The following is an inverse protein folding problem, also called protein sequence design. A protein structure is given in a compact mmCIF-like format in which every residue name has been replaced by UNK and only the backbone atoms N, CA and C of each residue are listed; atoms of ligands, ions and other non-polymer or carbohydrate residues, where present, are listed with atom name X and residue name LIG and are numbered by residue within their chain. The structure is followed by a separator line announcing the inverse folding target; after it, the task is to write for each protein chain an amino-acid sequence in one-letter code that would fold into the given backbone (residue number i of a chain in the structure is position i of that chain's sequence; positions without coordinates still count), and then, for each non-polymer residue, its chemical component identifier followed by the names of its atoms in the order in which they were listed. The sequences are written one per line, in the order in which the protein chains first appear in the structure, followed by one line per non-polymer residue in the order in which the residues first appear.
data_IF_697413769742
#
_entry.id   IF_697413769742
#
_cell.length_a   1.000
_cell.length_b   1.000
_cell.length_c   1.000
_cell.angle_alpha   90.00
_cell.angle_beta   90.00
_cell.angle_gamma   90.00
#
_symmetry.space_group_name_H-M   'P 1'
#
loop_
_entity.id
_entity.type
_entity.pdbx_description
1 polymer ?
#
# COMPACT_ATOMS: atom_id res chain seq x y z
N UNK A 1 -2.43 28.95 -6.91
CA UNK A 1 -3.11 27.92 -6.28
C UNK A 1 -2.94 27.21 -6.03
N UNK A 2 -2.82 26.23 -7.66
CA UNK A 2 -3.47 25.15 -8.07
C UNK A 2 -1.21 24.48 -7.70
N UNK A 3 -0.55 24.69 -7.92
CA UNK A 3 1.03 24.39 -7.79
C UNK A 3 1.14 24.21 -6.36
N UNK A 4 0.51 24.42 -5.48
CA UNK A 4 1.23 24.73 -3.77
C UNK A 4 0.03 23.36 -3.51
N UNK A 5 -1.26 22.95 -4.18
CA UNK A 5 -1.69 21.53 -3.53
C UNK A 5 -1.38 20.29 -3.95
N UNK A 6 -0.82 20.06 -5.73
CA UNK A 6 0.25 19.66 -5.91
C UNK A 6 1.34 19.53 -5.33
N UNK A 7 2.25 20.16 -5.03
CA UNK A 7 3.39 20.06 -4.41
C UNK A 7 3.59 19.47 -3.10
N UNK A 8 2.51 19.96 -2.02
CA UNK A 8 2.01 19.13 -0.93
C UNK A 8 1.66 17.85 -0.89
N UNK A 9 0.34 17.50 -1.76
CA UNK A 9 1.08 16.04 -2.06
C UNK A 9 1.91 15.09 -2.22
N UNK A 10 2.42 15.67 -3.16
CA UNK A 10 3.41 15.09 -3.84
C UNK A 10 4.54 14.90 -3.30
N UNK A 11 5.05 16.05 -1.78
CA UNK A 11 5.60 16.44 -1.36
C UNK A 11 5.55 14.89 0.45
N UNK A 12 4.08 14.84 0.47
CA UNK A 12 3.83 13.95 1.54
C UNK A 12 4.17 12.66 0.99
N UNK A 13 3.97 11.94 -0.46
CA UNK A 13 4.25 10.86 -0.86
C UNK A 13 5.35 10.61 -0.87
N UNK A 14 6.17 11.65 -1.59
CA UNK A 14 8.14 11.51 -1.49
C UNK A 14 8.34 11.18 0.01
N UNK A 15 7.80 11.72 1.06
CA UNK A 15 8.02 10.85 2.83
C UNK A 15 7.52 9.74 3.12
N UNK A 16 6.69 8.93 2.41
CA UNK A 16 5.77 8.01 2.98
C UNK A 16 7.10 6.45 1.54
N UNK A 17 6.90 7.26 0.23
CA UNK A 17 8.42 6.42 -0.37
C UNK A 17 9.60 6.40 0.05
N UNK A 18 10.30 7.19 0.81
CA UNK A 18 11.34 7.35 1.05
C UNK A 18 11.15 6.61 2.61
N UNK A 19 9.79 6.46 3.31
CA UNK A 19 10.31 5.87 4.21
C UNK A 19 10.14 4.11 4.28
N UNK A 20 9.25 3.91 3.00
CA UNK A 20 9.22 2.35 2.28
C UNK A 20 10.19 1.96 1.58
N UNK A 21 11.13 2.82 1.37
CA UNK A 21 12.16 2.51 0.59
C UNK A 21 13.43 2.07 1.77
N UNK A 22 13.95 3.02 3.07
CA UNK A 22 14.23 2.62 3.79
C UNK A 22 13.85 1.25 4.29
N UNK A 23 12.99 1.05 4.35
CA UNK A 23 12.35 -0.54 5.12
C UNK A 23 12.79 -1.55 4.36
N UNK A 24 12.82 -1.55 2.96
CA UNK A 24 14.00 -2.30 2.20
C UNK A 24 15.26 -1.96 2.35
N UNK A 25 15.99 -1.44 2.84
CA UNK A 25 17.01 -1.42 3.30
C UNK A 25 17.29 -2.04 4.45
N UNK A 26 15.82 -1.36 5.92
CA UNK A 26 16.27 -2.36 6.90
C UNK A 26 16.02 -3.82 7.06
N UNK A 27 15.48 -4.22 6.19
CA UNK A 27 15.10 -6.00 5.88
C UNK A 27 16.25 -6.24 5.75
N UNK A 28 17.35 -5.80 4.92
CA UNK A 28 18.58 -6.09 4.84
C UNK A 28 19.91 -5.97 5.50
N UNK A 29 19.53 -5.53 6.22
CA UNK A 29 20.86 -5.29 7.44
C UNK A 29 20.09 -5.85 8.94
N UNK A 30 21.06 -6.85 8.93
CA UNK A 30 20.92 -7.61 10.46
C UNK A 30 20.30 -6.67 11.64
N UNK A 31 19.54 -6.52 12.21
CA UNK A 31 18.72 -5.87 13.50
C UNK A 31 18.59 -4.76 13.05
N UNK A 32 17.98 -4.38 11.76
CA UNK A 32 17.35 -3.27 11.12
C UNK A 32 15.98 -3.04 11.07
N UNK A 33 15.66 -1.89 11.69
CA UNK A 33 14.03 -1.41 11.91
C UNK A 33 13.68 -0.43 11.52
N UNK A 34 13.21 -0.31 10.57
CA UNK A 34 12.54 1.07 9.64
C UNK A 34 11.70 1.90 10.81
N UNK A 35 10.87 1.52 11.61
CA UNK A 35 10.41 2.76 12.96
C UNK A 35 11.38 3.10 13.52
N UNK A 36 12.32 2.52 14.00
CA UNK A 36 13.53 3.27 14.72
C UNK A 36 14.16 4.30 13.79
N UNK A 37 14.34 3.55 12.90
CA UNK A 37 14.76 4.43 11.75
C UNK A 37 14.24 6.25 11.78
N UNK A 38 12.92 5.83 10.77
CA UNK A 38 11.87 7.13 11.01
C UNK A 38 11.79 7.78 12.27
N UNK A 39 11.70 6.71 13.15
CA UNK A 39 11.33 7.77 14.60
C UNK A 39 12.33 8.91 14.49
N UNK A 40 13.82 8.09 14.71
CA UNK A 40 15.43 9.45 14.95
C UNK A 40 14.98 10.38 14.08
N UNK A 41 14.45 10.09 12.37
CA UNK A 41 14.59 11.30 11.48
C UNK A 41 13.31 12.09 12.09
N UNK A 42 12.43 11.74 12.35
CA UNK A 42 11.03 12.31 12.91
C UNK A 42 11.77 13.82 13.78
N UNK A 43 12.47 13.39 14.88
CA UNK A 43 12.75 14.08 15.80
C UNK A 43 13.23 15.14 15.43
N UNK A 44 14.34 15.27 14.66
CA UNK A 44 14.75 16.80 14.01
C UNK A 44 13.41 17.45 13.48
N UNK A 45 13.63 18.85 13.73
CA UNK A 45 12.61 19.55 13.56
C UNK A 45 12.20 20.04 11.89
N UNK A 46 13.28 19.52 11.04
CA UNK A 46 13.45 20.11 9.72
C UNK A 46 12.22 19.05 9.31
N UNK A 47 12.09 18.08 9.68
CA UNK A 47 11.62 16.64 8.98
C UNK A 47 9.92 16.85 9.72
N UNK A 48 10.31 16.45 11.15
CA UNK A 48 8.54 15.83 11.57
C UNK A 48 8.14 14.72 11.40
N UNK A 49 7.72 14.04 12.07
CA UNK A 49 7.17 13.06 12.05
C UNK A 49 6.27 12.14 11.25
N UNK A 50 5.42 13.20 11.00
CA UNK A 50 4.44 13.03 10.06
C UNK A 50 4.27 12.44 8.84
N UNK A 51 3.95 11.49 8.25
CA UNK A 51 3.67 10.58 6.88
C UNK A 51 5.13 10.06 6.97
N UNK A 52 5.79 9.71 7.64
CA UNK A 52 7.17 9.02 8.13
C UNK A 52 7.12 7.76 8.45
N UNK A 53 6.90 6.25 7.59
CA UNK A 53 6.50 5.60 8.47
C UNK A 53 6.60 4.42 7.38
N UNK A 54 7.30 3.24 6.99
CA UNK A 54 7.36 1.75 6.64
C UNK A 54 5.88 1.87 6.91
N UNK A 55 5.06 1.36 5.26
CA UNK A 55 3.79 0.66 4.94
C UNK A 55 4.38 -0.36 3.21
N UNK A 56 2.83 -0.33 3.04
CA UNK A 56 2.58 -0.85 1.91
C UNK A 56 2.29 -0.45 0.89
N UNK A 57 3.09 1.33 0.74
CA UNK A 57 2.34 2.59 0.03
C UNK A 57 1.22 3.10 0.65
N UNK A 58 1.18 4.34 -0.60
CA UNK A 58 -0.30 5.10 -0.47
C UNK A 58 -1.42 4.48 -1.45
N UNK A 59 -2.36 5.31 -1.47
CA UNK A 59 -3.42 5.17 -2.29
C UNK A 59 -4.04 6.59 -2.27
N UNK A 60 -5.62 6.07 -2.87
CA UNK A 60 -6.67 6.97 -2.60
C UNK A 60 -6.65 7.98 -3.80
N UNK A 61 -7.74 8.60 -4.37
CA UNK A 61 -7.85 9.20 -5.23
C UNK A 61 -7.29 10.81 -5.62
N UNK A 62 -6.25 10.90 -4.35
CA UNK A 62 -5.38 11.89 -4.39
C UNK A 62 -3.82 11.91 -4.81
N UNK A 63 -3.24 10.87 -4.48
CA UNK A 63 -2.20 11.19 -3.98
C UNK A 63 -1.54 10.45 -5.45
N UNK A 64 -2.23 9.55 -6.18
CA UNK A 64 -0.96 9.12 -7.20
C UNK A 64 -1.75 10.21 -8.09
N UNK A 65 -2.59 10.47 -8.54
CA UNK A 65 -3.32 11.59 -9.51
C UNK A 65 -2.62 12.61 -9.12
N UNK A 66 -2.33 13.20 -8.03
CA UNK A 66 -1.64 14.79 -7.89
C UNK A 66 0.29 14.60 -7.76
N UNK A 67 0.87 13.38 -7.54
CA UNK A 67 1.91 12.89 -8.73
C UNK A 67 1.94 12.81 -9.83
N UNK A 68 0.85 12.57 -10.51
CA UNK A 68 0.83 12.57 -12.25
C UNK A 68 1.04 13.67 -12.87
N UNK A 69 -0.18 14.16 -11.99
CA UNK A 69 -0.47 15.65 -12.72
C UNK A 69 1.11 16.71 -12.29
N UNK A 70 1.24 16.45 -11.24
CA UNK A 70 2.73 17.69 -11.19
C UNK A 70 3.71 17.10 -11.90
N UNK A 71 4.16 15.52 -12.72
CA UNK A 71 4.93 15.23 -13.78
C UNK A 71 4.03 15.77 -14.79
N UNK A 72 3.28 15.56 -15.37
CA UNK A 72 2.64 16.21 -16.57
C UNK A 72 2.36 17.72 -16.87
N UNK A 73 2.56 18.90 -15.42
CA UNK A 73 2.51 20.28 -15.49
C UNK A 73 3.84 20.51 -16.05
N UNK A 74 4.86 20.00 -15.52
CA UNK A 74 6.58 19.98 -15.60
C UNK A 74 7.07 19.51 -16.54
N UNK A 75 6.12 18.58 -17.58
CA UNK A 75 6.60 17.99 -18.95
C UNK A 75 6.18 18.97 -19.82
N UNK A 76 4.85 19.55 -19.71
CA UNK A 76 4.40 21.02 -20.72
C UNK A 76 5.36 21.60 -20.46
N UNK A 77 5.87 22.06 -19.12
CA UNK A 77 6.22 23.77 -18.83
C UNK A 77 7.90 23.49 -19.46
N UNK A 78 8.21 21.90 -19.84
CA UNK A 78 9.86 21.92 -20.07
C UNK A 78 10.94 21.87 -19.26
N UNK A 79 10.08 21.52 -18.15
CA UNK A 79 11.26 21.31 -16.92
C UNK A 79 11.05 19.99 -16.27
N UNK A 80 12.13 19.47 -15.60
CA UNK A 80 12.69 17.99 -15.68
C UNK A 80 12.48 17.88 -14.06
N UNK A 81 11.05 17.22 -13.62
CA UNK A 81 10.77 16.90 -12.58
C UNK A 81 10.53 15.28 -12.03
N UNK A 82 11.85 14.94 -12.05
CA UNK A 82 11.74 13.23 -11.89
C UNK A 82 11.35 12.87 -10.41
N UNK A 83 11.37 13.57 -9.41
CA UNK A 83 10.79 13.26 -8.11
C UNK A 83 9.33 12.54 -8.20
N UNK A 84 8.35 13.07 -8.96
CA UNK A 84 6.98 13.11 -8.61
C UNK A 84 6.89 11.89 -9.26
N UNK A 85 7.33 11.49 -10.94
CA UNK A 85 7.32 10.40 -11.55
C UNK A 85 8.45 9.26 -11.08
N UNK A 86 8.98 9.02 -10.40
CA UNK A 86 9.76 8.02 -9.61
C UNK A 86 9.38 7.94 -8.64
N UNK A 87 8.56 8.31 -7.41
CA UNK A 87 7.72 7.90 -6.41
C UNK A 87 6.34 7.72 -6.68
N UNK A 88 5.87 7.70 -7.83
CA UNK A 88 4.61 7.16 -8.32
C UNK A 88 4.86 5.63 -9.00
N UNK A 89 5.69 5.73 -9.36
CA UNK A 89 6.07 4.58 -10.35
C UNK A 89 6.99 3.56 -9.28
N UNK A 90 7.41 4.07 -8.00
CA UNK A 90 8.09 3.36 -7.25
C UNK A 90 6.88 3.01 -5.98
N UNK A 91 6.06 3.58 -5.70
CA UNK A 91 4.77 3.46 -5.18
C UNK A 91 4.04 2.07 -6.04
N UNK A 92 4.06 2.63 -7.11
CA UNK A 92 2.83 1.42 -7.86
C UNK A 92 3.35 -0.21 -7.92
N UNK A 93 4.99 0.07 -7.79
CA UNK A 93 5.47 -1.11 -7.74
C UNK A 93 5.34 -2.12 -6.43
N UNK A 94 4.83 -1.31 -5.62
CA UNK A 94 4.71 -1.99 -3.82
C UNK A 94 4.29 -3.22 -3.71
N UNK A 95 3.17 -3.16 -4.48
CA UNK A 95 2.19 -4.35 -4.17
C UNK A 95 2.88 -5.65 -4.55
N UNK A 96 3.54 -5.87 -6.09
CA UNK A 96 4.17 -6.36 -6.28
C UNK A 96 5.49 -7.46 -5.80
N UNK A 97 6.29 -6.07 -5.23
CA UNK A 97 7.31 -5.88 -4.05
C UNK A 97 7.29 -7.03 -3.27
N UNK A 98 5.89 -6.52 -2.01
CA UNK A 98 5.51 -7.01 -1.21
C UNK A 98 5.18 -8.16 -2.02
N UNK A 99 4.27 -9.20 -2.87
CA UNK A 99 4.29 -9.97 -3.06
C UNK A 99 5.25 -11.58 -3.42
N UNK A 100 5.99 -10.76 -4.07
CA UNK A 100 7.27 -11.68 -4.07
C UNK A 100 8.33 -11.69 -2.43
N UNK A 101 8.21 -11.09 -1.72
CA UNK A 101 8.90 -10.87 -0.75
C UNK A 101 7.95 -11.92 0.37
N UNK A 102 6.33 -11.50 0.09
CA UNK A 102 5.69 -13.13 1.44
C UNK A 102 5.55 -14.55 0.45
N UNK A 103 5.93 -14.57 -1.04
CA UNK A 103 5.91 -15.45 -1.49
C UNK A 103 7.31 -16.51 -1.08
N UNK A 104 8.03 -16.25 -0.53
CA UNK A 104 9.07 -17.43 0.61
C UNK A 104 7.96 -17.97 1.85
N UNK A 105 6.78 -18.15 2.32
CA UNK A 105 5.92 -18.43 3.27
C UNK A 105 4.25 -19.09 2.15
N UNK A 106 4.37 -18.82 1.32
CA UNK A 106 3.30 -19.10 0.68
C UNK A 106 3.41 -20.17 -0.65
N UNK A 107 2.31 -21.17 -0.88
CA UNK A 107 2.23 -22.50 -1.74
C UNK A 107 1.40 -22.66 -2.80
N UNK A 108 1.65 -22.55 -3.89
CA UNK A 108 0.52 -22.81 -5.07
C UNK A 108 -0.82 -23.64 -4.50
N UNK A 109 -1.12 -24.69 -3.25
CA UNK A 109 -1.82 -25.24 -2.68
C UNK A 109 -2.89 -24.12 -1.47
N UNK A 110 -2.17 -23.46 -1.42
CA UNK A 110 -2.28 -22.39 -0.10
C UNK A 110 -3.84 -21.80 -0.23
N UNK A 111 -4.55 -21.52 0.58
CA UNK A 111 -5.12 -20.63 1.29
C UNK A 111 -4.62 -19.34 2.05
N UNK A 112 -4.84 -17.97 1.28
CA UNK A 112 -4.46 -17.17 2.09
C UNK A 112 -5.51 -15.96 2.28
N UNK A 113 -5.23 -15.46 3.11
CA UNK A 113 -6.24 -14.08 3.63
C UNK A 113 -5.36 -12.69 3.49
N UNK A 114 -6.11 -11.63 2.77
CA UNK A 114 -5.84 -10.28 2.72
C UNK A 114 -6.96 -9.51 3.54
N UNK A 115 -6.26 -8.75 4.91
CA UNK A 115 -7.09 -8.28 5.51
C UNK A 115 -7.32 -6.72 5.24
N UNK A 116 -8.04 -5.76 4.31
CA UNK A 116 -8.00 -4.53 4.49
C UNK A 116 -7.64 -4.28 2.64
N UNK A 117 -9.00 -3.75 2.49
CA UNK A 117 -8.97 -3.43 1.02
C UNK A 117 -9.69 -2.29 0.67
N UNK A 118 -9.70 -0.91 1.80
CA UNK A 118 -9.51 0.58 1.62
C UNK A 118 -8.54 0.88 1.51
N UNK A 119 -7.95 2.10 0.64
CA UNK A 119 -6.87 2.19 0.76
C UNK A 119 -6.16 3.10 2.21
N UNK A 120 -7.81 3.43 2.92
CA UNK A 120 -6.54 3.97 4.61
C UNK A 120 -8.30 3.24 5.47
N UNK A 121 -7.37 3.31 6.45
CA UNK A 121 -8.54 2.78 7.87
C UNK A 121 -9.83 4.06 7.89
N UNK A 122 -10.71 3.19 8.44
CA UNK A 122 -12.24 4.27 8.25
C UNK A 122 -12.97 4.24 7.32
N UNK A 123 -12.57 3.60 6.25
CA UNK A 123 -12.89 3.91 4.72
C UNK A 123 -13.75 2.86 3.81
N UNK A 124 -14.23 3.30 3.02
CA UNK A 124 -14.89 2.31 1.62
C UNK A 124 -14.18 2.51 1.14
N UNK A 125 -13.37 3.37 0.42
CA UNK A 125 -12.85 3.83 -0.91
C UNK A 125 -11.71 3.09 -1.55
N UNK A 126 -11.62 2.19 -2.79
CA UNK A 126 -10.68 1.19 -3.07
C UNK A 126 -9.86 1.51 -4.09
N UNK A 127 -9.92 2.92 -4.48
CA UNK A 127 -9.24 3.51 -5.72
C UNK A 127 -7.70 3.23 -5.29
N UNK A 128 -6.93 3.01 -6.05
CA UNK A 128 -5.34 2.60 -6.31
C UNK A 128 -5.05 2.10 -4.41
N UNK A 129 -6.02 0.99 -4.29
CA UNK A 129 -5.63 0.44 -3.07
C UNK A 129 -4.72 -0.50 -2.69
N UNK A 130 -3.27 -0.40 -2.17
CA UNK A 130 -2.57 -1.37 -2.24
C UNK A 130 -2.76 -3.14 -1.05
N UNK A 131 -4.19 -2.82 -0.67
CA UNK A 131 -4.66 -4.34 -0.24
C UNK A 131 -5.40 -5.06 -1.64
N UNK A 132 -6.29 -4.39 -1.95
CA UNK A 132 -7.00 -4.78 -3.21
C UNK A 132 -5.70 -5.18 -4.55
N UNK A 133 -4.49 -4.13 -4.83
CA UNK A 133 -3.42 -4.72 -5.83
C UNK A 133 -2.60 -5.65 -5.34
N UNK A 134 -2.12 -6.02 -3.61
CA UNK A 134 -2.01 -7.20 -3.33
C UNK A 134 -2.55 -8.33 -3.42
N UNK A 135 -3.78 -8.22 -2.93
CA UNK A 135 -4.89 -9.50 -3.61
C UNK A 135 -4.75 -10.12 -4.46
N UNK A 136 -4.80 -9.14 -5.67
CA UNK A 136 -4.73 -9.16 -7.38
C UNK A 136 -3.39 -9.94 -7.62
N UNK A 137 -2.24 -9.58 -7.12
CA UNK A 137 -0.51 -10.06 -6.98
C UNK A 137 -0.41 -11.40 -6.83
N UNK A 138 -0.62 -11.72 -5.25
CA UNK A 138 -1.14 -13.05 -4.69
C UNK A 138 -2.15 -13.94 -5.50
N UNK A 139 -3.03 -14.22 -5.85
CA UNK A 139 -4.26 -14.48 -6.75
C UNK A 139 -3.45 -15.45 -7.84
N UNK A 140 -2.73 -14.74 -8.79
CA UNK A 140 -2.11 -15.74 -9.55
C UNK A 140 -0.83 -16.95 -8.77
N UNK A 141 -0.62 -16.83 -7.50
CA UNK A 141 0.71 -17.52 -6.97
C UNK A 141 -0.63 -18.75 -6.12
N UNK A 142 -1.37 -18.49 -5.59
CA UNK A 142 -2.01 -19.73 -4.65
C UNK A 142 -3.55 -20.26 -4.78
N UNK A 143 -3.48 -21.06 -4.36
CA UNK A 143 -5.21 -21.57 -4.59
C UNK A 143 -6.46 -20.99 -4.78
N UNK A 144 -6.66 -20.19 -3.39
CA UNK A 144 -7.17 -19.31 -2.72
C UNK A 144 -6.95 -18.03 -1.98
N UNK A 145 -7.63 -17.25 -2.37
CA UNK A 145 -7.60 -15.62 -1.57
C UNK A 145 -8.71 -15.21 -1.16
N UNK A 146 -9.20 -15.41 0.34
CA UNK A 146 -9.53 -14.73 0.49
C UNK A 146 -9.85 -13.38 1.24
N UNK A 147 -10.73 -12.17 1.09
CA UNK A 147 -10.11 -10.96 1.49
C UNK A 147 -11.40 -10.54 2.29
N UNK A 148 -10.98 -9.21 3.11
CA UNK A 148 -12.21 -8.91 4.02
C UNK A 148 -11.71 -7.49 4.12
N UNK A 149 -12.76 -6.62 4.64
CA UNK A 149 -12.57 -5.25 4.89
C UNK A 149 -14.09 -4.71 5.38
N UNK A 150 -13.92 -4.09 6.53
CA UNK A 150 -15.30 -3.70 7.25
C UNK A 150 -16.28 -2.73 6.99
N UNK A 151 -15.07 -2.16 5.79
CA UNK A 151 -16.14 -0.97 5.20
C UNK A 151 -16.25 -1.05 3.81
N UNK A 152 -14.99 -2.03 3.24
CA UNK A 152 -14.69 -1.75 1.47
C UNK A 152 -15.20 -3.04 1.03
N UNK A 153 -16.15 -4.27 1.47
CA UNK A 153 -16.10 -4.97 0.93
C UNK A 153 -17.19 -5.46 -0.23
N UNK A 154 -18.30 -4.69 0.04
CA UNK A 154 -19.16 -4.15 -1.39
C UNK A 154 -18.42 -3.67 -2.34
N UNK A 155 -18.10 -2.70 -2.10
CA UNK A 155 -16.69 -2.13 -3.29
C UNK A 155 -15.95 -2.73 -4.22
N UNK A 156 -15.20 -3.72 -3.08
CA UNK A 156 -13.84 -4.75 -3.51
C UNK A 156 -15.21 -5.77 -4.21
N UNK A 157 -16.03 -6.04 -3.76
CA UNK A 157 -16.75 -7.20 -4.88
C UNK A 157 -16.98 -6.98 -6.28
N UNK A 158 -17.53 -5.82 -6.28
CA UNK A 158 -17.67 -4.98 -7.76
C UNK A 158 -16.77 -4.99 -8.36
N UNK A 159 -15.34 -5.14 -8.15
CA UNK A 159 -13.99 -4.89 -8.53
C UNK A 159 -13.21 -6.23 -8.90
N UNK A 160 -13.54 -6.96 -8.28
CA UNK A 160 -12.37 -8.38 -8.15
C UNK A 160 -12.85 -8.99 -9.59
N UNK A 161 -12.48 -9.65 -10.02
CA UNK A 161 -12.98 -10.51 -11.33
C UNK A 161 -12.14 -11.61 -11.74
N UNK A 162 -11.27 -11.59 -10.27
CA UNK A 162 -10.33 -13.25 -10.38
C UNK A 162 -11.33 -14.23 -9.76
N UNK A 163 -11.59 -15.45 -10.63
CA UNK A 163 -12.45 -16.92 -10.01
C UNK A 163 -11.91 -17.14 -8.51
N UNK A 164 -10.45 -16.40 -8.46
CA UNK A 164 -9.78 -17.38 -7.44
C UNK A 164 -9.37 -16.40 -5.75
N UNK A 165 -10.23 -15.05 -6.21
CA UNK A 165 -10.94 -14.13 -5.36
C UNK A 165 -11.89 -13.83 -4.09
N UNK A 166 -12.14 -14.49 -2.96
CA UNK A 166 -13.54 -14.28 -2.59
C UNK A 166 -13.41 -13.33 -1.17
N UNK A 167 -14.48 -12.53 -1.60
CA UNK A 167 -14.84 -11.33 -0.54
C UNK A 167 -15.60 -11.85 0.90
N UNK A 168 -14.95 -12.18 2.29
CA UNK A 168 -15.62 -13.20 3.30
C UNK A 168 -17.02 -12.04 4.00
N UNK A 169 -17.65 -12.65 4.50
CA UNK A 169 -19.07 -11.82 4.77
C UNK A 169 -18.43 -10.98 6.17
N UNK A 170 -17.46 -11.89 7.03
CA UNK A 170 -16.69 -11.84 7.84
C UNK A 170 -15.56 -11.81 8.58
N UNK A 171 -14.71 -10.69 9.44
CA UNK A 171 -13.04 -11.19 9.45
C UNK A 171 -13.14 -12.68 10.17
N UNK A 172 -13.85 -13.31 10.94
CA UNK A 172 -13.47 -14.67 11.49
C UNK A 172 -13.72 -15.65 10.29
N UNK A 173 -14.22 -15.64 9.53
CA UNK A 173 -14.49 -16.38 8.66
C UNK A 173 -13.21 -16.30 7.28
N UNK A 174 -12.85 -14.89 7.11
CA UNK A 174 -11.75 -15.11 6.44
C UNK A 174 -10.55 -15.13 6.28
N UNK A 175 -10.68 -15.21 8.83
CA UNK A 175 -9.06 -15.94 8.92
C UNK A 175 -8.95 -17.48 9.02
N UNK A 176 -10.54 -18.17 9.07
CA UNK A 176 -10.59 -19.29 9.59
C UNK A 176 -9.83 -20.49 8.86
N UNK A 177 -9.73 -20.55 7.42
CA UNK A 177 -9.31 -21.07 6.04
C UNK A 177 -8.46 -20.88 5.51
N UNK A 178 -7.26 -19.61 6.27
CA UNK A 178 -6.28 -19.65 5.70
C UNK A 178 -4.99 -19.73 6.62
N UNK A 179 -4.06 -20.17 5.99
CA UNK A 179 -2.56 -20.72 6.76
C UNK A 179 -2.11 -19.43 6.39
N UNK A 180 -2.22 -18.91 5.44
CA UNK A 180 -1.17 -16.91 5.72
C UNK A 180 -2.21 -15.80 5.78
N UNK A 181 -2.09 -15.04 6.72
CA UNK A 181 -3.20 -13.95 6.90
C UNK A 181 -1.88 -12.47 7.12
N UNK A 182 -2.44 -12.15 5.97
CA UNK A 182 -1.68 -10.63 5.72
C UNK A 182 -2.46 -9.45 5.88
N UNK A 183 -2.55 -8.20 6.76
CA UNK A 183 -2.90 -7.16 6.96
C UNK A 183 -2.63 -5.85 6.15
N UNK A 184 -3.44 -5.32 5.16
CA UNK A 184 -2.47 -4.17 4.15
C UNK A 184 -3.18 -3.10 4.97
N UNK A 185 -4.61 -2.85 5.36
CA UNK A 185 -4.90 -1.44 6.00
C UNK A 185 -4.86 -2.24 7.59
N UNK A 186 -4.61 -0.90 8.10
CA UNK A 186 -4.31 -1.11 9.91
C UNK A 186 -5.32 -0.07 10.42
N UNK A 187 -7.03 -0.77 9.88
CA UNK A 187 -8.03 -0.68 10.90
C UNK A 187 -8.14 -1.34 12.14
N UNK A 188 -8.86 -0.57 12.84
CA UNK A 188 -8.62 -1.07 14.07
C UNK A 188 -9.46 -2.38 14.34
N UNK A 189 -10.06 -2.90 13.51
CA UNK A 189 -11.33 -3.83 13.52
C UNK A 189 -10.28 -4.62 13.20
N UNK A 190 -9.05 -5.08 12.03
CA UNK A 190 -8.24 -6.21 11.73
C UNK A 190 -7.20 -6.34 12.83
N UNK A 191 -7.20 -5.53 13.72
CA UNK A 191 -6.30 -5.98 14.78
C UNK A 191 -6.69 -7.19 15.37
N UNK A 192 -6.21 -8.86 15.03
CA UNK A 192 -6.16 -9.83 15.01
C UNK A 192 -5.17 -10.14 16.39
#
# INVERSE_FOLDING_TARGET
AEVAKLSLNSYVTMKISFANMLADVCERIPGGNVDVVTNALGKDSRIGEKYLKGALGYGGPCFPRDNKALSFLAKELGVCVPLAEVVDLYNSGLAENTAAKIQRFIQSEMTIAVLGLAYKPLSNVIEESQGMALAKCLSSRVRKVFVFDPLANENAAAVFSEVNIEVSESLPQCVACAQVVIIATPDPVLKI
#
